data_IF_676174813620
#
_entry.id   IF_676174813620
#
_cell.length_a   1.000
_cell.length_b   1.000
_cell.length_c   1.000
_cell.angle_alpha   90.00
_cell.angle_beta   90.00
_cell.angle_gamma   90.00
#
_symmetry.space_group_name_H-M   'P 1'
#
loop_
_entity.id
_entity.type
_entity.pdbx_description
1 polymer ?
#
# COMPACT_ATOMS: atom_id res chain seq x y z
N UNK A 1 13.88 54.83 1.81
CA UNK A 1 14.82 54.22 2.72
C UNK A 1 14.25 53.60 4.02
N UNK A 2 14.59 52.35 3.77
CA UNK A 2 13.29 51.46 4.50
C UNK A 2 13.84 51.42 5.97
N UNK A 3 12.97 51.13 6.66
CA UNK A 3 12.50 50.86 8.44
C UNK A 3 13.50 50.21 8.70
N UNK A 4 14.24 50.71 9.91
CA UNK A 4 15.13 49.69 10.93
C UNK A 4 14.24 49.23 11.88
N UNK A 5 14.56 47.60 11.86
CA UNK A 5 14.34 46.47 12.79
C UNK A 5 14.16 47.01 14.34
N UNK A 6 13.48 46.53 15.00
CA UNK A 6 13.28 46.15 16.86
C UNK A 6 12.65 44.49 16.56
N UNK A 7 13.98 43.30 16.57
CA UNK A 7 13.40 41.65 17.07
C UNK A 7 13.04 41.52 18.57
N UNK A 8 12.14 41.23 19.09
CA UNK A 8 11.49 40.60 19.85
C UNK A 8 11.67 39.52 19.88
N UNK A 9 12.96 38.33 20.69
CA UNK A 9 13.19 37.45 20.48
C UNK A 9 12.22 36.75 22.16
N UNK A 10 10.97 36.14 21.95
CA UNK A 10 10.46 35.60 23.09
C UNK A 10 10.81 34.48 23.05
N UNK A 11 11.86 33.35 23.93
CA UNK A 11 11.80 32.04 24.54
C UNK A 11 10.76 31.80 25.40
N UNK A 12 10.25 30.88 25.05
CA UNK A 12 9.55 29.35 26.11
C UNK A 12 9.86 27.84 25.82
N UNK A 13 10.74 27.27 26.50
CA UNK A 13 11.17 26.45 26.33
C UNK A 13 9.58 25.19 27.13
N UNK A 14 8.78 24.54 26.30
CA UNK A 14 7.93 23.57 26.30
C UNK A 14 8.57 21.93 25.95
N UNK A 15 8.81 21.44 26.86
CA UNK A 15 9.31 20.13 26.48
C UNK A 15 8.48 18.96 28.00
N UNK A 16 7.88 18.08 27.73
CA UNK A 16 6.99 17.39 27.55
C UNK A 16 7.83 16.20 28.13
N UNK A 17 7.72 15.62 29.83
CA UNK A 17 8.14 14.43 30.66
C UNK A 17 7.44 13.28 29.87
N UNK A 18 8.05 12.50 28.89
CA UNK A 18 7.51 10.84 28.81
C UNK A 18 7.82 9.85 30.08
N UNK A 19 6.83 9.29 30.76
CA UNK A 19 6.93 8.61 31.53
C UNK A 19 6.56 6.94 30.98
N UNK A 20 7.17 6.14 30.14
CA UNK A 20 6.84 5.05 29.83
C UNK A 20 6.61 4.20 31.14
N UNK A 21 5.37 3.52 31.62
CA UNK A 21 5.05 2.59 32.65
C UNK A 21 4.77 1.41 31.74
N UNK A 22 5.89 0.31 32.36
CA UNK A 22 5.68 -0.72 32.10
C UNK A 22 4.75 -1.45 32.85
N UNK A 23 3.65 -1.76 32.48
CA UNK A 23 2.78 -2.52 33.40
C UNK A 23 2.88 -4.04 33.37
N UNK A 24 3.51 -4.67 34.75
CA UNK A 24 3.96 -5.87 35.15
C UNK A 24 2.64 -6.14 35.13
N UNK A 25 1.61 -7.29 34.22
CA UNK A 25 0.50 -7.96 35.11
C UNK A 25 0.84 -8.90 35.99
N UNK A 26 0.81 -8.69 37.35
CA UNK A 26 0.96 -9.16 38.51
C UNK A 26 -0.26 -10.11 38.34
N UNK A 27 0.03 -11.56 38.06
CA UNK A 27 -0.75 -13.01 38.31
C UNK A 27 -0.34 -13.52 39.46
N UNK A 28 -1.23 -12.86 40.32
CA UNK A 28 -1.11 -13.23 41.71
C UNK A 28 -2.29 -14.95 41.92
N UNK A 29 -1.89 -15.96 41.87
CA UNK A 29 -2.05 -16.88 42.11
C UNK A 29 -1.30 -18.03 43.34
N UNK A 30 -2.37 -17.69 44.14
CA UNK A 30 -1.74 -18.41 45.39
C UNK A 30 -1.57 -20.06 46.39
N UNK A 31 -0.39 -19.35 46.95
CA UNK A 31 0.14 -20.70 47.97
C UNK A 31 -0.35 -21.96 47.63
N UNK A 32 0.88 -22.43 47.75
CA UNK A 32 1.35 -23.82 48.38
C UNK A 32 2.77 -23.78 49.13
N UNK A 33 3.15 -24.55 50.24
CA UNK A 33 4.61 -24.19 51.24
C UNK A 33 5.36 -25.45 50.65
N UNK A 34 6.71 -25.27 50.74
CA UNK A 34 7.74 -25.36 51.39
C UNK A 34 8.52 -26.45 50.54
N UNK A 35 9.85 -25.85 50.22
CA UNK A 35 11.46 -26.56 51.06
C UNK A 35 12.51 -26.02 49.92
N UNK A 36 13.46 -25.73 50.39
CA UNK A 36 15.11 -25.67 50.22
C UNK A 36 15.54 -25.99 48.79
N UNK A 37 15.98 -24.98 48.09
CA UNK A 37 17.91 -24.84 48.28
C UNK A 37 18.00 -23.87 46.76
N UNK A 38 18.98 -22.98 46.81
CA UNK A 38 19.28 -22.13 46.19
C UNK A 38 20.16 -23.07 45.30
N UNK A 39 20.42 -22.76 43.85
CA UNK A 39 21.27 -23.01 42.96
C UNK A 39 20.85 -22.62 41.61
N UNK A 40 21.78 -21.64 41.05
CA UNK A 40 21.90 -21.12 39.76
C UNK A 40 22.39 -22.04 39.07
N UNK A 41 21.94 -22.12 38.19
CA UNK A 41 23.00 -22.78 36.91
C UNK A 41 22.14 -22.76 35.51
N UNK A 42 22.76 -22.30 34.83
CA UNK A 42 22.93 -21.62 33.11
C UNK A 42 22.04 -22.73 32.28
N UNK A 43 20.71 -22.55 32.04
CA UNK A 43 20.33 -23.13 31.22
C UNK A 43 20.60 -23.57 29.67
N UNK A 44 21.61 -24.31 29.19
CA UNK A 44 21.74 -24.89 28.08
C UNK A 44 20.65 -25.22 27.48
N UNK A 45 20.33 -24.56 26.29
CA UNK A 45 18.77 -24.86 25.51
C UNK A 45 19.41 -25.81 24.01
N UNK A 46 19.12 -27.14 24.41
CA UNK A 46 18.89 -27.65 23.01
C UNK A 46 18.60 -29.50 23.71
N UNK A 47 17.72 -30.00 22.73
CA UNK A 47 16.18 -30.58 22.80
C UNK A 47 16.00 -32.03 22.99
N UNK A 48 14.26 -31.85 23.44
CA UNK A 48 13.48 -32.97 22.84
C UNK A 48 12.25 -32.64 23.32
N UNK A 49 11.07 -32.83 22.86
CA UNK A 49 10.02 -33.86 22.37
C UNK A 49 9.61 -34.71 23.52
N UNK A 50 8.32 -34.33 23.74
CA UNK A 50 7.15 -34.67 22.73
C UNK A 50 5.66 -33.65 23.51
N UNK A 51 4.65 -32.96 22.81
CA UNK A 51 3.92 -33.22 23.15
C UNK A 51 2.72 -32.39 21.58
N UNK A 52 2.90 -32.76 20.43
CA UNK A 52 1.59 -32.31 19.59
C UNK A 52 0.15 -31.81 19.56
N UNK A 53 -1.00 -31.53 19.29
CA UNK A 53 -0.43 -30.22 18.36
C UNK A 53 -1.31 -29.47 18.35
N UNK A 54 -0.64 -28.05 18.51
CA UNK A 54 -1.03 -26.79 17.84
C UNK A 54 -0.14 -26.68 16.67
N UNK A 55 -0.35 -27.10 15.40
CA UNK A 55 -0.35 -27.51 14.21
C UNK A 55 -0.82 -25.88 14.23
N UNK A 56 0.11 -24.59 14.05
CA UNK A 56 -0.72 -23.67 13.57
C UNK A 56 -0.27 -23.78 11.95
N UNK A 57 -1.00 -25.01 11.62
CA UNK A 57 -1.91 -24.39 10.60
C UNK A 57 -2.97 -23.36 11.21
N UNK A 58 -2.06 -21.81 10.93
CA UNK A 58 -1.98 -20.66 9.86
C UNK A 58 -2.77 -21.52 8.96
N UNK A 59 -4.07 -22.04 9.06
CA UNK A 59 -5.17 -22.56 7.84
C UNK A 59 -4.63 -20.96 7.17
N UNK A 60 -4.09 -20.76 6.10
CA UNK A 60 -3.09 -20.07 4.77
C UNK A 60 -4.95 -20.24 4.54
N UNK A 61 -5.79 -19.26 4.79
CA UNK A 61 -7.34 -18.90 5.00
C UNK A 61 -7.05 -19.10 3.44
N UNK A 62 -7.90 -20.15 2.78
CA UNK A 62 -8.06 -20.69 1.39
C UNK A 62 -9.28 -18.88 1.37
N UNK A 63 -9.01 -18.40 1.37
CA UNK A 63 -10.16 -16.75 1.43
C UNK A 63 -10.26 -16.63 -0.27
N UNK A 64 -11.28 -16.63 -0.76
CA UNK A 64 -12.01 -16.63 -2.18
C UNK A 64 -11.34 -15.23 -2.62
N UNK A 65 -10.32 -15.69 -3.20
CA UNK A 65 -9.57 -14.69 -4.55
C UNK A 65 -9.87 -13.05 -3.95
N UNK A 66 -8.42 -12.84 -3.26
CA UNK A 66 -8.24 -11.56 -2.42
C UNK A 66 -7.25 -11.05 -4.18
N UNK A 67 -8.07 -9.94 -4.53
CA UNK A 67 -7.42 -9.54 -5.62
C UNK A 67 -6.86 -7.68 -5.18
N UNK A 68 -6.64 -7.01 -6.08
CA UNK A 68 -6.44 -5.97 -6.28
C UNK A 68 -5.99 -5.20 -7.47
N UNK A 69 -6.30 -3.71 -7.80
CA UNK A 69 -6.09 -3.02 -9.04
C UNK A 69 -5.25 -1.78 -8.51
N UNK A 70 -4.20 -1.88 -9.51
CA UNK A 70 -2.96 -0.72 -8.95
C UNK A 70 -2.96 -0.01 -10.09
N UNK A 71 -2.74 1.55 -9.86
CA UNK A 71 -2.46 2.56 -10.90
C UNK A 71 -0.99 2.60 -10.95
N UNK A 72 -0.35 2.67 -11.92
CA UNK A 72 0.62 3.12 -11.84
C UNK A 72 0.80 4.93 -12.69
N UNK A 73 1.70 5.90 -12.42
CA UNK A 73 1.78 6.53 -13.37
C UNK A 73 3.13 6.73 -14.44
N UNK A 74 2.79 6.68 -15.96
CA UNK A 74 4.02 6.28 -16.73
C UNK A 74 4.35 7.51 -17.59
N UNK A 75 5.92 7.73 -17.86
CA UNK A 75 6.40 8.80 -18.45
C UNK A 75 7.12 8.16 -19.61
N UNK A 76 6.94 8.46 -20.88
CA UNK A 76 7.97 8.29 -21.59
C UNK A 76 9.16 8.99 -21.80
N UNK A 77 10.01 8.43 -21.89
CA UNK A 77 11.72 8.90 -21.93
C UNK A 77 12.21 10.14 -22.72
N UNK A 78 11.26 9.91 -24.13
CA UNK A 78 11.72 10.67 -25.15
C UNK A 78 10.73 11.77 -25.46
N UNK A 79 9.45 11.05 -25.38
CA UNK A 79 8.03 12.06 -25.90
C UNK A 79 7.79 13.24 -24.07
N UNK A 80 7.96 12.35 -23.55
CA UNK A 80 7.71 13.38 -22.00
C UNK A 80 6.15 13.12 -21.78
N UNK A 81 5.29 11.73 -23.17
CA UNK A 81 4.15 11.43 -22.76
C UNK A 81 3.64 10.86 -21.44
N UNK A 82 2.91 11.77 -20.97
CA UNK A 82 2.15 11.25 -19.54
C UNK A 82 1.08 9.86 -19.50
N UNK A 83 1.37 8.58 -19.04
CA UNK A 83 0.57 7.59 -19.36
C UNK A 83 -0.12 7.29 -17.96
N UNK A 84 -1.42 6.65 -17.77
CA UNK A 84 -1.92 5.92 -16.55
C UNK A 84 -1.96 4.21 -16.61
N UNK A 85 -1.10 3.31 -16.45
CA UNK A 85 -1.58 1.71 -16.57
C UNK A 85 -2.09 1.83 -15.35
N UNK A 86 -3.20 0.72 -15.34
CA UNK A 86 -4.30 -0.19 -14.31
C UNK A 86 -4.01 -1.58 -14.59
N UNK A 87 -3.38 -1.85 -13.50
CA UNK A 87 -3.10 -3.35 -13.52
C UNK A 87 -3.71 -4.41 -12.54
N UNK A 88 -4.39 -5.39 -12.72
CA UNK A 88 -5.04 -6.40 -11.74
C UNK A 88 -4.38 -7.49 -11.89
N UNK A 89 -4.57 -7.95 -10.60
CA UNK A 89 -3.07 -8.77 -9.92
C UNK A 89 -3.73 -9.48 -8.69
N UNK A 90 -3.08 -10.21 -7.95
CA UNK A 90 -2.78 -10.83 -6.59
C UNK A 90 -2.91 -9.84 -5.48
N UNK A 91 -3.79 -9.54 -4.04
CA UNK A 91 -3.94 -8.59 -3.04
C UNK A 91 -2.66 -8.94 -2.54
N UNK A 92 -2.20 -7.63 -1.97
CA UNK A 92 -0.69 -7.53 -0.93
C UNK A 92 0.33 -7.86 -1.77
N UNK A 93 0.30 -7.70 -3.07
CA UNK A 93 1.66 -7.85 -4.06
C UNK A 93 1.78 -6.37 -4.85
N UNK A 94 2.89 -6.28 -4.79
CA UNK A 94 3.31 -4.79 -5.37
C UNK A 94 3.85 -4.90 -7.34
N UNK A 95 2.65 -4.00 -7.90
CA UNK A 95 3.19 -3.81 -9.40
C UNK A 95 4.65 -4.23 -9.72
N UNK A 96 5.47 -4.56 -10.09
CA UNK A 96 7.38 -4.18 -10.92
C UNK A 96 6.52 -3.99 -12.40
N UNK A 97 6.92 -2.59 -12.66
CA UNK A 97 6.68 -2.36 -13.71
C UNK A 97 7.87 -3.51 -14.78
N UNK A 98 8.67 -3.46 -14.40
CA UNK A 98 9.58 -4.54 -15.20
C UNK A 98 9.62 -5.86 -15.66
N UNK A 99 8.96 -6.20 -14.69
CA UNK A 99 8.41 -8.00 -14.76
C UNK A 99 6.72 -7.69 -13.93
N UNK A 100 6.00 -6.91 -14.77
CA UNK A 100 4.80 -7.88 -14.65
C UNK A 100 3.35 -8.58 -14.00
N UNK A 101 4.53 -9.93 -14.26
CA UNK A 101 3.53 -11.12 -13.87
C UNK A 101 3.68 -10.86 -12.48
N UNK A 102 2.41 -11.27 -11.60
CA UNK A 102 0.99 -11.91 -12.43
C UNK A 102 0.15 -10.96 -12.50
N UNK A 103 0.27 -9.96 -12.57
CA UNK A 103 -0.92 -8.97 -13.06
C UNK A 103 -0.88 -8.97 -14.64
N UNK A 104 -2.10 -8.41 -15.12
CA UNK A 104 -2.20 -8.10 -16.18
C UNK A 104 -2.89 -6.99 -16.52
N UNK A 105 -2.16 -5.96 -17.20
CA UNK A 105 -2.61 -4.67 -17.55
C UNK A 105 -3.91 -4.04 -18.30
N UNK A 106 -4.73 -4.05 -17.62
CA UNK A 106 -6.23 -3.89 -17.53
C UNK A 106 -7.17 -2.68 -18.63
N UNK A 107 -6.01 -1.66 -18.01
CA UNK A 107 -6.58 -0.25 -18.46
C UNK A 107 -5.42 0.73 -19.14
N UNK A 108 -5.31 1.34 -19.91
CA UNK A 108 -4.51 2.39 -20.29
C UNK A 108 -5.09 3.62 -20.76
N UNK A 109 -4.78 4.75 -20.42
CA UNK A 109 -5.01 5.80 -20.25
C UNK A 109 -3.45 6.21 -20.66
N UNK A 110 -3.81 6.92 -22.50
CA UNK A 110 -2.47 7.95 -23.17
C UNK A 110 -2.93 9.67 -22.82
N UNK A 111 -2.47 10.13 -22.19
CA UNK A 111 -1.85 11.39 -21.92
C UNK A 111 -1.80 11.95 -23.33
N UNK A 112 -1.42 13.19 -23.78
CA UNK A 112 -1.23 14.22 -24.58
C UNK A 112 -0.06 14.25 -24.55
N UNK A 113 1.28 13.78 -26.08
CA UNK A 113 2.29 14.00 -26.08
C UNK A 113 2.83 15.81 -25.88
N UNK A 114 3.34 16.27 -24.62
CA UNK A 114 3.56 17.50 -24.45
C UNK A 114 4.88 17.68 -25.35
N UNK A 115 4.73 18.83 -26.73
CA UNK A 115 6.04 19.55 -27.01
C UNK A 115 6.26 20.78 -26.48
N UNK A 116 7.93 20.73 -26.01
CA UNK A 116 8.39 22.07 -25.43
C UNK A 116 7.55 22.63 -24.95
N UNK A 117 8.11 22.96 -23.64
CA UNK A 117 9.33 23.03 -22.63
C UNK A 117 9.05 21.49 -22.30
N UNK A 118 9.92 20.51 -22.71
CA UNK A 118 9.79 18.83 -21.85
C UNK A 118 9.84 19.32 -19.79
N UNK A 119 8.89 19.38 -19.69
CA UNK A 119 8.49 19.06 -18.10
C UNK A 119 8.79 17.49 -17.75
N UNK A 120 9.67 17.34 -16.98
CA UNK A 120 9.20 15.65 -16.16
C UNK A 120 8.77 16.10 -14.96
N UNK A 121 7.30 15.49 -14.67
CA UNK A 121 6.38 15.67 -13.60
C UNK A 121 6.74 13.90 -12.90
N UNK A 122 7.25 13.05 -13.40
CA UNK A 122 7.29 11.82 -12.43
C UNK A 122 7.44 11.50 -10.90
N UNK A 123 8.19 12.42 -10.46
CA UNK A 123 9.07 12.40 -9.05
C UNK A 123 7.61 12.74 -8.26
N UNK A 124 6.08 13.07 -9.29
CA UNK A 124 5.31 13.84 -8.11
C UNK A 124 3.89 13.80 -9.01
N UNK A 125 3.22 12.41 -9.13
CA UNK A 125 2.69 12.37 -10.22
C UNK A 125 0.99 12.91 -9.86
N UNK A 126 0.69 13.82 -11.34
CA UNK A 126 -0.24 14.62 -11.28
C UNK A 126 -2.23 13.79 -10.55
N UNK A 127 -2.33 14.13 -10.05
CA UNK A 127 -3.96 13.71 -10.04
C UNK A 127 -4.35 12.57 -11.24
N UNK A 128 -5.31 11.73 -10.50
CA UNK A 128 -5.46 10.73 -12.15
C UNK A 128 -6.80 11.58 -13.22
N UNK A 129 -6.60 11.36 -14.30
CA UNK A 129 -7.61 12.00 -15.37
C UNK A 129 -8.73 12.03 -14.99
N UNK A 130 -9.51 12.95 -15.15
CA UNK A 130 -11.07 12.80 -14.91
C UNK A 130 -11.93 11.89 -15.71
N UNK A 131 -12.83 11.45 -15.44
CA UNK A 131 -13.65 10.53 -16.29
C UNK A 131 -13.68 8.85 -15.96
N UNK A 132 -14.19 7.89 -16.62
CA UNK A 132 -14.92 7.02 -16.54
C UNK A 132 -13.62 6.08 -17.41
N UNK A 133 -13.52 5.09 -16.39
CA UNK A 133 -12.21 4.26 -17.10
C UNK A 133 -12.60 2.77 -16.97
N UNK A 134 -13.07 2.54 -18.09
CA UNK A 134 -13.97 1.19 -18.16
C UNK A 134 -13.00 0.08 -18.06
N UNK A 135 -12.60 -1.15 -17.24
CA UNK A 135 -12.62 -2.12 -16.55
C UNK A 135 -12.63 -3.68 -16.70
N UNK A 136 -11.98 -4.46 -17.54
CA UNK A 136 -12.71 -5.31 -17.32
C UNK A 136 -13.49 -6.60 -16.71
N UNK A 137 -14.94 -6.90 -16.97
CA UNK A 137 -16.13 -7.47 -16.38
C UNK A 137 -15.19 -8.21 -15.40
N UNK A 138 -13.94 -9.00 -15.64
CA UNK A 138 -13.36 -10.45 -14.93
C UNK A 138 -13.33 -10.25 -13.36
N UNK A 139 -13.05 -8.82 -12.90
CA UNK A 139 -12.99 -8.52 -11.47
C UNK A 139 -13.97 -8.39 -10.83
N UNK A 140 -15.13 -8.72 -10.87
CA UNK A 140 -16.19 -8.81 -9.78
C UNK A 140 -17.48 -9.35 -10.66
N UNK A 141 -17.00 -11.04 -10.59
CA UNK A 141 -17.48 -12.08 -11.09
C UNK A 141 -18.48 -11.80 -12.27
N UNK A 142 -18.16 -11.12 -13.60
CA UNK A 142 -18.59 -10.62 -15.06
C UNK A 142 -19.39 -9.33 -14.98
N UNK A 143 -19.28 -8.30 -13.49
CA UNK A 143 -20.28 -7.40 -13.48
C UNK A 143 -19.00 -6.05 -14.53
N UNK A 144 -20.56 -5.60 -14.64
CA UNK A 144 -19.25 -3.98 -15.51
C UNK A 144 -18.83 -3.27 -14.04
N UNK A 145 -17.05 -3.01 -14.47
CA UNK A 145 -16.11 -1.92 -13.50
C UNK A 145 -15.96 -0.84 -14.15
N UNK A 146 -16.02 0.08 -13.35
CA UNK A 146 -15.33 1.43 -13.83
C UNK A 146 -14.63 1.79 -12.85
N UNK A 147 -13.25 2.66 -13.08
CA UNK A 147 -12.57 3.57 -12.38
C UNK A 147 -13.01 4.77 -12.62
N UNK A 148 -13.60 5.53 -11.64
CA UNK A 148 -14.34 6.75 -11.79
C UNK A 148 -13.51 7.71 -11.16
N UNK A 149 -12.76 8.70 -11.46
CA UNK A 149 -11.91 9.66 -11.31
C UNK A 149 -12.59 11.04 -11.44
N UNK A 150 -12.51 12.08 -10.65
CA UNK A 150 -13.34 13.34 -10.75
C UNK A 150 -12.09 14.65 -11.00
N UNK A 151 -10.61 13.88 -11.07
CA UNK A 151 -9.61 14.52 -11.57
C UNK A 151 -8.93 15.69 -10.49
N UNK A 152 -9.33 15.37 -9.19
CA UNK A 152 -8.99 15.74 -7.91
C UNK A 152 -8.65 14.97 -6.69
N UNK A 153 -9.37 14.15 -6.53
CA UNK A 153 -10.00 13.27 -5.41
C UNK A 153 -9.11 11.66 -6.09
N UNK A 154 -8.41 10.85 -5.32
CA UNK A 154 -8.23 9.02 -5.71
C UNK A 154 -9.53 9.02 -6.10
N UNK A 155 -9.58 8.04 -6.84
CA UNK A 155 -10.64 7.73 -7.87
C UNK A 155 -10.64 6.36 -6.79
N UNK A 156 -12.63 6.33 -7.41
CA UNK A 156 -13.45 5.28 -7.14
C UNK A 156 -13.77 3.96 -8.05
N UNK A 157 -13.43 2.73 -7.64
CA UNK A 157 -13.67 1.63 -8.58
C UNK A 157 -15.34 1.47 -8.16
N UNK A 158 -16.20 1.57 -9.26
CA UNK A 158 -17.40 1.38 -9.18
C UNK A 158 -18.24 -0.23 -10.00
N UNK A 159 -18.49 -0.94 -9.25
CA UNK A 159 -19.22 -2.39 -10.26
C UNK A 159 -20.41 -2.20 -9.82
N UNK A 160 -21.42 -2.54 -10.79
CA UNK A 160 -22.83 -2.78 -10.89
C UNK A 160 -23.61 -1.98 -9.93
N UNK A 161 -24.07 -2.99 -8.98
CA UNK A 161 -24.80 -1.97 -7.93
C UNK A 161 -24.08 -2.16 -6.66
N UNK A 162 -22.95 -2.37 -6.27
CA UNK A 162 -22.02 -2.31 -5.02
C UNK A 162 -21.36 -1.33 -4.78
N UNK A 163 -21.48 -0.85 -3.46
CA UNK A 163 -20.68 0.47 -2.88
C UNK A 163 -19.34 0.57 -3.70
N UNK A 164 -19.21 1.79 -4.51
CA UNK A 164 -17.86 2.08 -4.60
C UNK A 164 -17.10 2.02 -3.45
N UNK A 165 -15.50 1.72 -4.47
CA UNK A 165 -14.26 1.47 -3.22
C UNK A 165 -13.34 2.51 -3.73
N UNK A 166 -12.98 3.41 -2.83
CA UNK A 166 -12.22 4.19 -3.28
C UNK A 166 -10.65 3.86 -2.84
N UNK A 167 -9.50 3.97 -3.88
CA UNK A 167 -8.38 3.72 -3.80
C UNK A 167 -7.75 4.76 -2.98
N UNK A 168 -6.81 3.85 -2.30
CA UNK A 168 -6.04 4.69 -1.06
C UNK A 168 -4.59 5.28 -2.27
N UNK A 169 -4.04 5.87 -1.92
CA UNK A 169 -2.72 6.45 -2.53
C UNK A 169 -1.60 4.91 -1.48
N UNK A 170 -0.97 5.10 -2.66
CA UNK A 170 -0.12 3.61 -2.68
C UNK A 170 0.82 3.89 -1.56
N UNK A 171 1.20 2.76 -0.94
CA UNK A 171 2.51 3.49 0.06
C UNK A 171 4.33 3.48 -0.87
N UNK A 172 4.22 2.97 -1.96
CA UNK A 172 5.75 3.49 -2.77
C UNK A 172 4.87 5.30 -3.59
N UNK A 173 3.83 5.71 -3.33
CA UNK A 173 3.77 6.93 -3.84
C UNK A 173 4.85 8.18 -3.95
N UNK A 174 5.42 7.77 -2.10
CA UNK A 174 5.95 9.18 -2.16
C UNK A 174 7.58 8.23 -2.30
N UNK A 175 7.51 7.57 -3.25
CA UNK A 175 8.82 6.73 -3.22
C UNK A 175 10.00 7.12 -4.71
N UNK A 176 11.27 5.89 -5.20
CA UNK A 176 11.22 6.06 -5.98
C UNK A 176 10.72 5.94 -7.31
N UNK A 177 11.40 6.32 -8.27
CA UNK A 177 10.58 6.34 -9.63
C UNK A 177 11.56 4.95 -10.60
N UNK A 178 10.72 4.16 -11.17
CA UNK A 178 11.81 2.87 -11.55
C UNK A 178 12.09 3.30 -13.15
N UNK A 179 12.81 2.86 -13.84
CA UNK A 179 12.88 2.90 -15.46
C UNK A 179 12.81 1.03 -15.91
N UNK A 180 11.62 1.53 -17.06
CA UNK A 180 11.80 -0.02 -17.86
C UNK A 180 11.80 0.14 -18.67
N UNK A 181 11.86 -0.39 -20.13
CA UNK A 181 11.50 -0.09 -21.49
C UNK A 181 11.29 1.25 -22.01
N UNK A 182 12.36 2.11 -21.29
CA UNK A 182 12.16 3.51 -21.88
C UNK A 182 10.75 4.46 -21.25
N UNK A 183 9.98 4.01 -20.07
CA UNK A 183 9.38 4.69 -19.60
C UNK A 183 9.64 4.41 -18.24
N UNK A 184 9.59 5.87 -17.50
CA UNK A 184 9.96 5.78 -15.96
C UNK A 184 8.19 5.73 -15.52
N UNK A 185 8.56 4.74 -14.24
CA UNK A 185 7.11 4.20 -13.36
C UNK A 185 7.32 5.05 -12.30
N UNK A 186 5.82 5.30 -11.48
CA UNK A 186 5.47 5.80 -10.42
C UNK A 186 4.43 4.77 -10.04
N UNK A 187 4.67 4.49 -8.40
CA UNK A 187 3.30 4.34 -7.94
C UNK A 187 2.42 5.25 -7.72
N UNK A 188 1.01 5.02 -7.80
CA UNK A 188 -0.33 6.08 -7.73
C UNK A 188 -1.18 5.48 -6.24
N UNK A 189 -2.10 4.76 -6.92
CA UNK A 189 -3.37 4.32 -6.39
C UNK A 189 -3.13 2.97 -6.38
N UNK A 190 -4.03 2.08 -4.91
CA UNK A 190 -4.15 0.76 -4.88
C UNK A 190 -5.68 0.74 -4.27
N UNK A 191 -6.50 -0.55 -5.05
CA UNK A 191 -7.79 -1.16 -3.81
C UNK A 191 -7.59 -2.27 -3.77
N UNK A 192 -7.96 -2.59 -2.81
CA UNK A 192 -8.06 -4.55 -2.30
C UNK A 192 -9.65 -4.96 -2.56
N UNK A 193 -9.63 -5.50 -3.29
CA UNK A 193 -11.01 -6.16 -3.22
C UNK A 193 -11.58 -7.98 -3.12
N UNK A 194 -12.41 -8.01 -2.60
CA UNK A 194 -12.78 -9.89 -2.79
C UNK A 194 -13.96 -10.19 -3.90
N UNK A 195 -13.54 -11.35 -4.63
CA UNK A 195 -14.45 -11.31 -6.39
C UNK A 195 -13.52 -12.59 -7.08
N UNK A 196 -14.62 -13.78 -6.91
CA UNK A 196 -14.10 -14.95 -8.36
C UNK A 196 -14.01 -14.31 -9.44
N UNK A 197 -12.90 -15.13 -9.84
CA UNK A 197 -12.42 -15.06 -11.45
C UNK A 197 -12.91 -15.94 -11.75
N UNK A 198 -14.15 -16.27 -12.39
CA UNK A 198 -14.78 -17.01 -12.99
C UNK A 198 -14.29 -16.66 -14.80
N UNK A 199 -12.91 -17.71 -15.01
CA UNK A 199 -12.50 -17.70 -16.00
C UNK A 199 -13.55 -19.01 -16.65
N UNK A 200 -14.37 -18.98 -17.52
CA UNK A 200 -15.08 -20.16 -18.57
C UNK A 200 -14.46 -19.92 -19.65
#
# INVERSE_FOLDING_TARGET
MILLSIIALAMLPVTFASAVTCSLNLITRGTYKDSEKAGVSRALCTPAALDEPASGNIARRSSSHENSLQILYEENIFSYAHNWGVYFGPQGVKVDPCDVKPFSRVYHHKGPARPNPIISDIGTPPVTPAGEWSVPSVLYGGEDCSIISDGVSPPILKCAQHPGLMFAKDPGYDGENILCDAHWHHQAYYVEFTGQLRMT
#
